data_IF_868407957263
#
_entry.id   IF_868407957263
#
_cell.length_a   1.000
_cell.length_b   1.000
_cell.length_c   1.000
_cell.angle_alpha   90.00
_cell.angle_beta   90.00
_cell.angle_gamma   90.00
#
_symmetry.space_group_name_H-M   'P 1'
#
loop_
_entity.id
_entity.type
_entity.pdbx_description
1 polymer ?
#
# COMPACT_ATOMS: atom_id res chain seq x y z
N UNK A 1 9.23 10.48 0.32
CA UNK A 1 9.74 11.68 0.84
C UNK A 1 10.60 12.72 -0.03
N UNK A 2 10.74 13.47 0.04
CA UNK A 2 11.67 14.58 -0.31
C UNK A 2 13.00 14.24 -0.59
N UNK A 3 13.69 13.24 0.26
CA UNK A 3 15.21 12.65 0.66
C UNK A 3 15.15 11.18 0.17
N UNK A 4 14.78 10.35 -0.61
CA UNK A 4 14.22 9.03 -0.64
C UNK A 4 16.16 8.54 -0.63
N UNK A 5 16.14 7.59 0.46
CA UNK A 5 17.66 6.49 0.63
C UNK A 5 17.36 5.24 0.72
N UNK A 6 18.44 4.39 0.48
CA UNK A 6 17.73 2.96 -0.17
C UNK A 6 18.18 2.10 1.36
N UNK A 7 19.42 2.32 2.27
CA UNK A 7 19.44 2.47 3.48
C UNK A 7 18.39 2.49 4.32
N UNK A 8 17.50 3.71 3.81
CA UNK A 8 15.89 3.51 5.17
C UNK A 8 15.32 3.39 4.17
N UNK A 9 14.89 2.14 3.94
CA UNK A 9 13.89 2.04 2.82
C UNK A 9 12.82 2.97 1.95
N UNK A 10 13.57 4.28 2.03
CA UNK A 10 12.56 5.33 0.99
C UNK A 10 13.10 5.38 -0.42
N UNK A 11 13.84 4.68 -0.78
CA UNK A 11 14.29 4.83 -2.25
C UNK A 11 14.26 3.08 -2.21
N UNK A 12 13.31 2.37 -3.37
CA UNK A 12 12.68 1.10 -3.36
C UNK A 12 13.37 0.80 -4.79
N UNK A 13 14.19 -0.25 -5.12
CA UNK A 13 14.42 -0.60 -6.76
C UNK A 13 14.22 -2.38 -6.34
N UNK A 14 13.17 -2.52 -6.90
CA UNK A 14 12.69 -4.01 -7.12
C UNK A 14 12.69 -5.01 -8.33
N UNK A 15 13.74 -5.27 -8.12
CA UNK A 15 13.97 -6.11 -9.44
C UNK A 15 12.98 -7.35 -9.93
N UNK A 16 12.74 -7.50 -11.63
CA UNK A 16 11.37 -8.50 -11.57
C UNK A 16 12.20 -9.69 -11.74
N UNK A 17 11.38 -10.60 -10.98
CA UNK A 17 11.46 -12.19 -10.63
C UNK A 17 12.28 -12.08 -9.09
N UNK A 18 12.83 -11.25 -8.38
CA UNK A 18 13.75 -11.28 -7.36
C UNK A 18 13.38 -10.76 -6.28
N UNK A 19 13.87 -10.56 -4.97
CA UNK A 19 13.93 -9.90 -4.26
C UNK A 19 14.48 -8.63 -3.91
N UNK A 20 13.78 -7.36 -3.69
CA UNK A 20 15.25 -6.23 -3.12
C UNK A 20 15.53 -6.60 -1.56
N UNK A 21 16.80 -5.75 -1.58
CA UNK A 21 17.05 -5.66 0.19
C UNK A 21 16.46 -5.64 1.01
N UNK A 22 15.56 -4.47 0.26
CA UNK A 22 14.19 -4.21 1.80
C UNK A 22 13.09 -4.72 1.29
N UNK A 23 12.89 -6.26 0.93
CA UNK A 23 12.24 -6.98 0.93
C UNK A 23 11.01 -7.32 0.44
N UNK A 24 10.56 -6.10 -0.22
CA UNK A 24 10.24 -5.76 -1.52
C UNK A 24 10.34 -7.15 -3.08
N UNK A 25 9.18 -7.56 -3.34
CA UNK A 25 9.04 -8.18 -4.71
C UNK A 25 8.43 -7.75 -6.00
N UNK A 26 8.74 -8.09 -6.87
CA UNK A 26 7.45 -8.28 -8.35
C UNK A 26 7.84 -9.30 -8.67
N UNK A 27 6.46 -10.16 -9.01
CA UNK A 27 6.91 -11.49 -9.45
C UNK A 27 5.86 -10.52 -10.74
N UNK A 28 6.09 -11.72 -12.32
CA UNK A 28 5.56 -11.50 -13.58
C UNK A 28 4.07 -12.56 -13.19
N UNK A 29 2.64 -11.89 -13.62
CA UNK A 29 2.17 -12.56 -13.50
C UNK A 29 1.60 -13.40 -14.88
N UNK A 30 1.02 -14.36 -14.93
CA UNK A 30 0.71 -15.57 -16.18
C UNK A 30 -0.19 -14.94 -17.13
N UNK A 31 -1.15 -14.64 -16.34
CA UNK A 31 -2.29 -14.08 -17.60
C UNK A 31 -2.76 -12.65 -16.60
N UNK A 32 -3.22 -11.18 -17.24
CA UNK A 32 -4.11 -10.50 -16.60
C UNK A 32 -5.03 -10.60 -16.99
N UNK A 33 -5.88 -9.52 -16.46
CA UNK A 33 -7.40 -9.85 -16.70
C UNK A 33 -7.82 -9.58 -18.67
N UNK A 34 -9.18 -10.78 -18.37
CA UNK A 34 -9.75 -10.65 -19.86
C UNK A 34 -9.99 -9.26 -20.30
N UNK A 35 -9.48 -8.62 -21.92
CA UNK A 35 -9.59 -7.84 -22.77
C UNK A 35 -8.69 -6.58 -22.40
N UNK A 36 -7.59 -6.77 -21.15
CA UNK A 36 -6.90 -5.61 -21.05
C UNK A 36 -5.89 -5.33 -21.67
N UNK A 37 -5.42 -6.58 -22.95
CA UNK A 37 -4.25 -5.79 -23.79
C UNK A 37 -5.02 -5.74 -25.40
N UNK A 38 -4.88 -4.45 -26.29
CA UNK A 38 -5.53 -4.39 -27.12
C UNK A 38 -5.02 -5.15 -28.13
N UNK A 39 -5.49 -5.22 -29.23
CA UNK A 39 -5.23 -6.42 -30.18
C UNK A 39 -3.85 -5.69 -31.28
N UNK A 40 -3.13 -6.83 -31.12
CA UNK A 40 -1.36 -6.47 -31.54
C UNK A 40 -0.67 -5.91 -30.19
N UNK A 41 -1.45 -5.96 -29.22
CA UNK A 41 0.02 -5.50 -27.82
C UNK A 41 0.62 -6.45 -27.50
N UNK A 42 1.65 -5.78 -26.68
CA UNK A 42 2.02 -7.00 -25.63
C UNK A 42 2.26 -6.21 -24.49
N UNK A 43 1.42 -6.93 -23.36
CA UNK A 43 1.43 -6.88 -21.91
C UNK A 43 2.35 -7.62 -20.56
N UNK A 44 2.46 -6.81 -19.65
CA UNK A 44 3.38 -8.03 -19.01
C UNK A 44 2.65 -7.35 -17.39
N UNK A 45 1.87 -8.21 -16.94
CA UNK A 45 1.10 -8.31 -15.83
C UNK A 45 2.25 -8.53 -14.51
N UNK A 46 2.31 -7.98 -13.14
CA UNK A 46 3.21 -7.74 -12.36
C UNK A 46 2.78 -7.65 -11.68
N UNK A 47 2.83 -8.64 -10.19
CA UNK A 47 2.26 -8.24 -8.66
C UNK A 47 3.33 -7.85 -8.15
N UNK A 48 2.87 -6.73 -7.40
CA UNK A 48 4.39 -5.75 -6.47
C UNK A 48 3.51 -6.09 -5.08
N UNK A 49 4.61 -6.68 -4.16
CA UNK A 49 4.94 -7.25 -2.97
C UNK A 49 5.57 -6.28 -2.01
N UNK A 50 4.80 -5.47 -0.93
CA UNK A 50 5.38 -4.48 0.28
C UNK A 50 6.03 -5.36 1.38
N UNK A 51 6.80 -5.76 2.08
CA UNK A 51 7.16 -6.22 3.15
C UNK A 51 5.97 -5.34 4.36
N UNK A 52 5.82 -6.31 5.19
CA UNK A 52 4.64 -5.65 6.45
C UNK A 52 5.23 -4.27 7.03
N UNK A 53 6.75 -3.95 7.25
CA UNK A 53 7.35 -3.56 7.68
C UNK A 53 7.96 -2.36 7.00
N UNK A 54 7.10 -2.15 5.76
CA UNK A 54 7.42 -0.76 4.28
C UNK A 54 7.00 0.40 5.11
N UNK A 55 7.66 1.62 5.09
CA UNK A 55 7.34 2.95 5.61
C UNK A 55 5.83 3.09 4.68
N UNK A 56 4.94 2.91 6.00
CA UNK A 56 3.51 4.01 5.44
C UNK A 56 4.00 5.60 4.89
N UNK A 57 3.22 5.47 3.77
CA UNK A 57 3.09 6.94 2.63
C UNK A 57 2.82 7.31 1.46
N UNK A 58 3.01 7.83 0.72
CA UNK A 58 2.85 7.96 -0.53
C UNK A 58 3.87 8.03 -1.47
N UNK A 59 4.43 6.75 -2.07
CA UNK A 59 5.29 6.59 -3.45
C UNK A 59 5.31 6.83 -5.07
N UNK A 60 6.13 7.19 -5.33
CA UNK A 60 6.28 7.25 -6.90
C UNK A 60 6.32 6.16 -7.62
N UNK A 61 5.82 5.39 -8.05
CA UNK A 61 6.23 4.31 -8.77
C UNK A 61 6.86 4.36 -10.47
N UNK A 62 7.80 4.11 -10.74
CA UNK A 62 8.70 4.21 -12.08
C UNK A 62 9.03 2.83 -12.50
N UNK A 63 9.33 2.63 -13.78
CA UNK A 63 9.34 1.53 -14.31
C UNK A 63 10.83 1.44 -15.66
N UNK A 64 11.35 0.94 -14.75
CA UNK A 64 12.61 1.15 -15.54
C UNK A 64 13.76 -0.36 -16.16
N UNK A 65 14.07 -0.28 -17.25
CA UNK A 65 14.17 -1.15 -18.19
C UNK A 65 15.58 -1.14 -18.56
N UNK A 66 16.34 -2.08 -18.49
CA UNK A 66 18.02 -2.02 -18.64
C UNK A 66 18.35 -3.26 -19.95
N UNK A 67 19.17 -2.67 -20.72
CA UNK A 67 19.42 -3.61 -21.88
C UNK A 67 20.89 -3.60 -22.16
N UNK A 68 21.14 -4.51 -23.10
CA UNK A 68 23.01 -4.19 -23.18
C UNK A 68 23.11 -2.35 -24.21
N UNK A 69 22.18 -1.92 -24.56
CA UNK A 69 22.26 -0.58 -25.10
C UNK A 69 22.40 0.66 -24.28
N UNK A 70 21.74 0.39 -23.13
CA UNK A 70 21.71 0.93 -22.03
C UNK A 70 20.21 1.27 -20.95
N UNK A 71 20.18 2.02 -20.00
CA UNK A 71 18.78 1.97 -19.35
C UNK A 71 17.83 3.17 -19.97
N UNK A 72 16.44 2.53 -19.67
CA UNK A 72 15.57 3.41 -20.29
C UNK A 72 14.14 3.49 -19.02
N UNK A 73 13.97 4.64 -18.76
CA UNK A 73 13.05 4.74 -17.89
C UNK A 73 11.51 5.27 -18.84
N UNK A 74 10.40 3.95 -18.63
CA UNK A 74 9.19 5.08 -19.31
C UNK A 74 9.25 5.95 -18.95
N UNK A 75 8.28 6.89 -19.51
CA UNK A 75 7.25 7.78 -18.57
C UNK A 75 5.94 7.39 -17.75
N UNK A 76 6.05 6.86 -17.20
CA UNK A 76 5.09 5.69 -16.33
C UNK A 76 5.78 6.33 -14.97
N UNK A 77 4.66 7.49 -14.35
CA UNK A 77 4.97 8.05 -13.08
C UNK A 77 3.45 7.59 -12.51
N UNK A 78 3.22 6.88 -11.72
CA UNK A 78 2.07 6.81 -10.32
C UNK A 78 2.41 7.18 -9.14
N UNK A 79 1.14 7.39 -8.31
CA UNK A 79 1.57 7.42 -7.01
C UNK A 79 1.06 6.47 -6.77
N UNK A 80 1.16 5.84 -5.36
CA UNK A 80 0.84 4.71 -4.59
C UNK A 80 0.57 5.04 -3.39
N UNK A 81 -0.61 5.14 -2.81
CA UNK A 81 -0.68 5.48 -1.02
C UNK A 81 -0.34 3.68 -0.58
N UNK A 82 0.86 3.57 0.18
CA UNK A 82 1.19 2.30 1.06
C UNK A 82 0.64 2.91 2.78
N UNK A 83 -0.40 1.91 3.29
CA UNK A 83 -0.90 2.06 4.26
C UNK A 83 -0.52 1.10 5.42
N UNK A 84 -0.57 1.26 6.48
CA UNK A 84 -0.43 -0.19 7.52
C UNK A 84 -1.61 -0.98 6.99
N UNK A 85 -1.49 -2.49 7.17
CA UNK A 85 -2.24 -3.44 7.17
C UNK A 85 -2.67 -4.40 8.29
N UNK A 86 -3.79 -4.09 9.19
CA UNK A 86 -4.28 -5.08 9.62
C UNK A 86 -4.86 -5.87 9.83
N UNK A 87 -4.81 -6.91 8.38
CA UNK A 87 -4.72 -7.97 8.13
C UNK A 87 -3.89 -9.33 7.86
N UNK A 88 -2.49 -8.10 7.84
CA UNK A 88 -1.23 -9.16 7.57
C UNK A 88 -1.19 -9.16 8.93
N UNK A 89 -0.76 -10.91 9.16
CA UNK A 89 -0.35 -11.09 10.43
C UNK A 89 0.98 -11.31 11.05
N UNK A 90 2.14 -10.59 9.81
CA UNK A 90 3.21 -10.11 9.99
C UNK A 90 3.53 -8.52 10.14
N UNK A 91 2.45 -7.59 9.72
CA UNK A 91 2.28 -6.48 10.25
C UNK A 91 2.06 -5.92 11.28
N UNK A 92 3.00 -4.75 12.05
CA UNK A 92 3.28 -5.07 13.50
C UNK A 92 1.60 -4.30 14.35
N UNK A 93 0.51 -3.64 13.24
CA UNK A 93 -0.91 -3.37 13.30
C UNK A 93 -2.04 -4.78 13.66
N UNK A 94 -1.42 -6.29 13.30
CA UNK A 94 -2.37 -7.36 12.99
C UNK A 94 -3.13 -7.15 14.06
N UNK A 95 -4.51 -7.64 13.21
CA UNK A 95 -5.70 -7.96 14.50
C UNK A 95 -6.18 -9.14 14.30
N UNK A 96 -6.12 -10.26 15.01
CA UNK A 96 -6.55 -11.73 14.96
C UNK A 96 -8.07 -11.77 14.64
N UNK A 97 -8.49 -10.58 15.74
CA UNK A 97 -10.17 -11.48 15.49
C UNK A 97 -10.41 -10.12 14.08
N UNK A 98 -10.46 -10.44 13.33
CA UNK A 98 -11.11 -8.95 11.71
C UNK A 98 -12.41 -9.28 11.55
N UNK A 99 -13.03 -9.85 12.37
CA UNK A 99 -14.49 -8.96 12.69
C UNK A 99 -14.88 -7.66 13.63
N UNK A 100 -13.44 -7.58 14.57
CA UNK A 100 -13.17 -6.21 14.65
C UNK A 100 -12.75 -4.92 14.23
N UNK A 101 -12.14 -5.52 13.13
CA UNK A 101 -11.58 -4.33 11.78
C UNK A 101 -12.63 -3.38 11.72
N UNK A 102 -13.90 -4.03 11.17
CA UNK A 102 -14.87 -3.37 11.02
C UNK A 102 -15.04 -2.04 11.69
N UNK A 103 -15.03 -2.15 13.49
CA UNK A 103 -14.83 -1.20 14.44
C UNK A 103 -14.00 -0.15 14.50
N UNK A 104 -12.55 -0.83 14.69
CA UNK A 104 -11.21 0.00 14.61
C UNK A 104 -10.39 0.45 13.58
N UNK A 105 -10.69 0.12 12.22
CA UNK A 105 -10.21 0.56 11.03
C UNK A 105 -11.06 1.24 10.04
N UNK A 106 -12.29 0.68 9.32
CA UNK A 106 -13.03 1.01 9.09
C UNK A 106 -14.47 1.75 9.28
N UNK A 107 -14.42 2.08 10.46
CA UNK A 107 -15.86 2.65 11.07
C UNK A 107 -15.62 3.87 10.80
N UNK A 108 -15.83 4.57 10.11
CA UNK A 108 -15.85 6.04 10.27
C UNK A 108 -16.30 7.28 11.11
N UNK A 109 -17.32 6.84 11.68
CA UNK A 109 -18.36 7.29 12.77
C UNK A 109 -18.00 6.84 14.32
N UNK A 110 -18.37 7.61 15.06
CA UNK A 110 -18.22 6.50 16.77
C UNK A 110 -18.62 7.71 17.87
N UNK A 111 -18.58 7.26 18.68
CA UNK A 111 -19.23 7.62 20.16
C UNK A 111 -17.93 8.29 21.33
N UNK A 112 -18.06 9.15 21.51
CA UNK A 112 -17.58 9.92 23.23
C UNK A 112 -18.28 9.58 23.76
N UNK A 113 -17.75 9.24 25.08
CA UNK A 113 -18.93 9.26 26.36
C UNK A 113 -18.02 10.11 27.40
N UNK A 114 -19.32 10.87 28.22
CA UNK A 114 -18.33 11.84 28.71
C UNK A 114 -19.12 12.25 30.27
N UNK A 115 -19.28 12.87 31.21
CA UNK A 115 -20.20 13.10 32.51
C UNK A 115 -19.09 12.40 33.49
N UNK A 116 -20.18 11.97 34.49
CA UNK A 116 -19.58 10.83 35.63
C UNK A 116 -19.70 9.60 35.28
N UNK A 117 -19.04 8.62 36.24
CA UNK A 117 -19.53 7.37 36.38
C UNK A 117 -20.98 6.86 36.39
N UNK A 118 -21.99 7.98 37.58
CA UNK A 118 -23.28 7.97 37.49
C UNK A 118 -24.58 8.39 36.52
N UNK A 119 -23.54 8.84 35.62
CA UNK A 119 -24.51 9.57 34.45
C UNK A 119 -23.62 10.09 33.42
N UNK A 120 -23.84 9.06 32.87
CA UNK A 120 -23.02 8.76 31.52
C UNK A 120 -23.48 9.29 30.08
N UNK A 121 -23.04 10.43 29.57
CA UNK A 121 -24.07 11.19 28.28
C UNK A 121 -22.72 10.77 27.32
N UNK A 122 -23.46 11.08 25.97
CA UNK A 122 -22.86 10.33 24.88
C UNK A 122 -22.78 10.88 24.04
N UNK A 123 -21.87 11.27 22.95
CA UNK A 123 -21.98 12.39 21.69
C UNK A 123 -21.08 11.45 20.60
N UNK A 124 -21.86 11.63 19.28
CA UNK A 124 -21.45 11.05 17.64
C UNK A 124 -20.39 11.87 17.59
N UNK A 125 -19.37 11.15 16.87
CA UNK A 125 -18.33 11.72 16.38
C UNK A 125 -17.99 11.29 15.38
N UNK A 126 -17.72 12.28 13.65
CA UNK A 126 -17.40 11.86 12.55
C UNK A 126 -16.16 12.15 12.77
N UNK A 127 -15.45 10.94 11.95
CA UNK A 127 -13.70 10.53 12.27
C UNK A 127 -13.34 10.95 10.89
N UNK A 128 -14.19 10.45 10.26
CA UNK A 128 -14.12 11.72 8.57
C UNK A 128 -12.66 10.95 7.88
N UNK A 129 -11.82 9.45 8.42
CA UNK A 129 -10.90 9.18 7.83
C UNK A 129 -10.47 8.73 6.22
N UNK A 130 -11.66 8.47 5.84
CA UNK A 130 -11.38 8.38 4.22
C UNK A 130 -12.44 9.39 3.69
N UNK A 131 -12.87 10.58 4.09
CA UNK A 131 -13.45 11.67 3.23
C UNK A 131 -12.37 12.39 2.62
N UNK A 132 -12.89 12.85 1.47
CA UNK A 132 -11.66 13.78 0.45
C UNK A 132 -11.15 15.10 1.35
N UNK A 133 -9.42 14.65 0.86
CA UNK A 133 -8.69 15.72 1.97
C UNK A 133 -8.45 16.84 1.13
#
# INVERSE_FOLDING_TARGET
>A
GPTPQVAKGTHVLVPLGESSPTGWRAEPEGAGPEGAVPAGGHALWVELRAPPDAPVGRYRLAVKTRTAVGEYAAPFEHELVLLFNPWCPEDSVYMEKTSELSEYVLNDCGRIFYGTEDQIAERSWNYGQVNPG
#
